data_IF_237534550115
#
_entry.id   IF_237534550115
#
_cell.length_a   1.000
_cell.length_b   1.000
_cell.length_c   1.000
_cell.angle_alpha   90.00
_cell.angle_beta   90.00
_cell.angle_gamma   90.00
#
_symmetry.space_group_name_H-M   'P 1'
#
loop_
_entity.id
_entity.type
_entity.pdbx_description
1 polymer ?
#
# COMPACT_ATOMS: atom_id res chain seq x y z
N UNK A 1 -3.30 22.37 17.56
CA UNK A 1 -4.08 21.73 16.71
C UNK A 1 -2.98 20.41 16.30
N UNK A 2 -3.28 19.42 17.05
CA UNK A 2 -2.58 17.99 16.77
C UNK A 2 -2.99 17.41 15.43
N UNK A 3 -1.67 17.51 14.59
CA UNK A 3 -2.04 16.69 13.37
C UNK A 3 -2.27 15.53 13.58
N UNK A 4 -3.51 15.06 13.70
CA UNK A 4 -4.09 13.60 13.73
C UNK A 4 -3.88 12.64 12.48
N UNK A 5 -3.05 13.34 11.44
CA UNK A 5 -2.57 12.15 10.14
C UNK A 5 -1.22 11.64 10.73
N UNK A 6 -0.18 10.86 11.21
CA UNK A 6 0.71 10.06 11.30
C UNK A 6 0.30 9.01 11.45
N UNK A 7 0.09 8.29 10.24
CA UNK A 7 -0.05 7.16 9.95
C UNK A 7 1.13 5.81 11.49
N UNK A 8 0.45 6.07 12.71
CA UNK A 8 1.39 5.06 13.50
C UNK A 8 2.06 3.87 12.74
N UNK A 9 3.04 3.23 12.47
CA UNK A 9 3.44 1.73 12.18
C UNK A 9 2.59 1.12 13.02
N UNK A 10 1.85 0.29 12.65
CA UNK A 10 1.19 -0.93 12.83
C UNK A 10 0.06 -1.76 11.99
N UNK A 11 -0.56 -2.50 12.36
CA UNK A 11 -1.57 -3.37 11.89
C UNK A 11 -2.76 -2.74 10.71
N UNK A 12 -2.50 -3.13 10.05
CA UNK A 12 -3.57 -2.53 8.63
C UNK A 12 -4.51 -4.24 8.49
N UNK A 13 -5.74 -3.66 7.46
CA UNK A 13 -6.35 -4.85 6.52
C UNK A 13 -6.32 -4.25 5.41
N UNK A 14 -6.70 -5.24 4.37
CA UNK A 14 -7.25 -4.94 2.77
C UNK A 14 -8.34 -6.40 2.69
N UNK A 15 -9.07 -6.19 1.32
CA UNK A 15 -9.26 -7.17 1.32
C UNK A 15 -8.99 -7.68 -0.56
N UNK A 16 -8.58 -8.67 -0.31
CA UNK A 16 -8.11 -8.98 -1.56
C UNK A 16 -9.22 -10.01 -2.16
N UNK A 17 -8.87 -10.07 -4.05
CA UNK A 17 -9.74 -10.96 -4.55
C UNK A 17 -9.28 -12.36 -4.41
N UNK A 18 -9.61 -13.50 -4.27
CA UNK A 18 -9.70 -14.79 -4.20
C UNK A 18 -10.61 -15.30 -5.41
N UNK A 19 -11.22 -14.49 -5.85
CA UNK A 19 -12.14 -14.82 -7.11
C UNK A 19 -13.19 -13.61 -7.84
N UNK A 20 -13.90 -14.09 -8.90
CA UNK A 20 -14.55 -13.12 -9.13
C UNK A 20 -15.41 -12.66 -8.60
N UNK A 21 -15.95 -13.74 -7.51
CA UNK A 21 -16.85 -12.97 -7.10
C UNK A 21 -16.57 -12.97 -5.23
N UNK A 22 -15.36 -13.35 -4.75
CA UNK A 22 -14.85 -13.26 -3.12
C UNK A 22 -13.71 -13.02 -2.70
N UNK A 23 -13.55 -12.33 -2.00
CA UNK A 23 -12.83 -11.57 -1.39
C UNK A 23 -12.42 -12.18 0.32
N UNK A 24 -10.83 -12.09 0.43
CA UNK A 24 -10.13 -12.65 1.82
C UNK A 24 -9.94 -11.17 2.74
N UNK A 25 -10.20 -10.64 3.66
CA UNK A 25 -9.52 -10.13 4.50
C UNK A 25 -8.27 -10.81 4.62
N UNK A 26 -7.12 -9.81 4.27
CA UNK A 26 -6.08 -10.35 4.57
C UNK A 26 -5.73 -9.15 5.67
N UNK A 27 -4.70 -9.81 6.32
CA UNK A 27 -3.50 -8.53 7.56
C UNK A 27 -2.29 -8.28 7.36
N UNK A 28 -2.44 -7.10 7.12
CA UNK A 28 -1.01 -6.18 6.38
C UNK A 28 -0.75 -5.50 8.01
N UNK A 29 0.58 -5.04 7.35
CA UNK A 29 1.28 -4.05 8.43
C UNK A 29 2.12 -2.69 7.56
N UNK A 30 1.70 -1.67 7.92
CA UNK A 30 1.90 -0.38 7.72
C UNK A 30 3.63 -0.09 8.02
N UNK A 31 4.31 -0.12 7.47
CA UNK A 31 5.72 0.23 7.74
C UNK A 31 6.41 1.74 8.11
N UNK A 32 5.98 2.39 7.04
CA UNK A 32 6.93 3.94 7.15
C UNK A 32 6.10 4.58 6.53
N UNK A 33 5.94 6.32 6.63
CA UNK A 33 5.29 7.19 5.91
C UNK A 33 6.09 7.60 5.47
N UNK A 34 7.20 7.34 5.06
CA UNK A 34 8.37 8.50 4.11
C UNK A 34 9.11 7.16 3.17
N UNK A 35 8.83 7.65 1.80
CA UNK A 35 9.17 6.65 0.77
C UNK A 35 10.76 6.51 0.67
N UNK A 36 11.31 7.97 1.00
CA UNK A 36 12.88 8.26 0.77
C UNK A 36 13.76 7.68 2.08
N UNK A 37 12.91 7.03 3.02
CA UNK A 37 13.19 6.21 3.78
C UNK A 37 14.04 4.77 2.98
N UNK A 38 13.50 4.25 1.96
CA UNK A 38 13.81 3.18 1.29
C UNK A 38 14.28 3.41 0.33
N UNK A 39 15.90 2.78 -0.26
CA UNK A 39 16.82 3.13 -1.56
C UNK A 39 15.88 2.30 -2.70
N UNK A 40 14.59 2.66 -2.72
CA UNK A 40 14.07 2.30 -4.29
C UNK A 40 14.86 3.00 -5.55
N UNK A 41 15.57 2.85 -5.76
CA UNK A 41 16.00 3.81 -7.11
C UNK A 41 14.92 4.10 -8.19
N UNK A 42 13.78 2.96 -8.38
CA UNK A 42 13.32 2.87 -9.40
C UNK A 42 12.08 3.23 -9.28
N UNK A 43 11.65 3.90 -8.37
CA UNK A 43 9.70 4.36 -8.16
C UNK A 43 10.16 6.34 -8.54
N UNK A 44 9.85 6.24 -9.92
CA UNK A 44 9.23 7.53 -10.74
C UNK A 44 8.57 8.29 -9.84
N UNK A 45 8.65 8.88 -8.80
CA UNK A 45 7.70 9.20 -7.99
C UNK A 45 8.34 11.14 -7.89
N UNK A 46 9.32 11.04 -8.49
CA UNK A 46 10.46 12.59 -8.54
C UNK A 46 9.74 13.83 -8.19
N UNK A 47 7.87 13.52 -8.60
CA UNK A 47 6.80 14.88 -8.58
C UNK A 47 6.17 14.74 -7.33
N UNK A 48 6.18 13.89 -6.38
CA UNK A 48 5.17 13.67 -5.46
C UNK A 48 6.09 13.17 -4.07
N UNK A 49 5.11 14.28 -3.40
CA UNK A 49 5.81 14.69 -1.78
C UNK A 49 5.74 13.32 -1.33
N UNK A 50 7.40 12.73 -0.81
CA UNK A 50 7.11 11.68 -0.49
C UNK A 50 6.13 11.15 1.24
N UNK A 51 5.87 12.38 2.01
CA UNK A 51 5.13 12.83 2.63
C UNK A 51 3.74 12.19 2.72
N UNK A 52 3.69 12.23 1.36
CA UNK A 52 1.76 11.85 0.86
C UNK A 52 1.30 10.36 0.69
N UNK A 53 2.80 9.75 0.92
CA UNK A 53 2.30 8.21 0.97
C UNK A 53 2.79 7.18 2.23
N UNK A 54 3.18 6.01 1.81
CA UNK A 54 3.22 5.14 3.11
C UNK A 54 3.23 3.65 2.26
N UNK A 55 3.87 2.91 3.18
CA UNK A 55 4.53 1.18 2.68
C UNK A 55 3.40 0.62 3.46
N UNK A 56 3.43 -0.51 2.92
CA UNK A 56 2.35 -1.86 3.33
C UNK A 56 3.24 -3.17 3.00
N UNK A 57 3.19 -3.84 4.16
CA UNK A 57 3.60 -5.10 3.59
C UNK A 57 2.64 -5.93 3.48
N UNK A 58 2.56 -6.77 2.79
CA UNK A 58 1.23 -7.75 2.19
C UNK A 58 1.68 -9.01 1.43
N UNK A 59 1.43 -10.26 2.29
CA UNK A 59 1.37 -11.48 1.67
C UNK A 59 0.72 -11.66 0.76
N UNK A 60 0.43 -10.84 -0.33
CA UNK A 60 -0.67 -11.44 -1.44
C UNK A 60 -0.15 -11.05 -2.91
N UNK A 61 0.41 -11.78 -3.84
CA UNK A 61 0.88 -11.74 -4.83
C UNK A 61 0.64 -11.72 -6.20
N UNK A 62 -0.90 -11.86 -6.23
CA UNK A 62 -1.46 -12.70 -7.35
C UNK A 62 -1.49 -11.32 -8.33
N UNK A 63 -1.49 -11.32 -9.50
CA UNK A 63 -1.68 -10.53 -11.09
C UNK A 63 -2.99 -10.97 -11.55
N UNK A 64 -2.98 -9.71 -12.35
CA UNK A 64 -3.59 -10.10 -14.39
C UNK A 64 -3.06 -11.16 -15.22
N UNK A 65 -3.53 -11.53 -15.69
CA UNK A 65 -2.77 -12.15 -17.17
C UNK A 65 -1.74 -10.80 -17.56
N UNK A 66 -1.91 -9.97 -17.63
CA UNK A 66 -0.48 -8.37 -18.18
C UNK A 66 0.01 -8.26 -16.94
N UNK A 67 0.22 -8.95 -15.80
CA UNK A 67 1.51 -9.13 -14.93
C UNK A 67 0.81 -7.59 -13.57
N UNK A 68 -0.36 -7.27 -13.79
CA UNK A 68 -0.36 -6.08 -13.19
C UNK A 68 -0.83 -6.28 -11.63
N UNK A 69 -0.23 -5.74 -10.58
CA UNK A 69 -1.17 -6.72 -9.04
C UNK A 69 -2.34 -6.09 -8.95
N UNK A 70 -3.07 -6.90 -8.50
CA UNK A 70 -4.62 -7.61 -8.16
C UNK A 70 -5.04 -6.22 -7.51
N UNK A 71 -4.37 -5.32 -6.30
CA UNK A 71 -4.52 -4.71 -5.20
C UNK A 71 -4.48 -3.40 -5.84
N UNK A 72 -3.86 -3.04 -6.89
CA UNK A 72 -3.86 -1.72 -7.56
C UNK A 72 -5.15 -1.74 -7.38
N UNK A 73 -5.45 0.26 -6.87
CA UNK A 73 -6.61 1.16 -6.50
C UNK A 73 -7.49 -0.12 -5.20
N UNK A 74 -6.92 -1.02 -4.43
CA UNK A 74 -7.57 -1.36 -3.32
C UNK A 74 -7.22 -0.35 -2.19
N UNK A 75 -8.18 -0.11 -1.30
CA UNK A 75 -8.65 0.57 -0.09
C UNK A 75 -7.25 -0.45 1.30
N UNK A 76 -6.56 0.43 1.91
CA UNK A 76 -6.04 -0.05 3.06
C UNK A 76 -6.39 0.58 4.11
N UNK A 77 -7.20 -0.48 4.71
CA UNK A 77 -7.62 -0.08 6.15
C UNK A 77 -6.83 0.00 7.73
N UNK A 78 -7.28 1.14 8.52
CA UNK A 78 -6.94 1.04 9.58
C UNK A 78 -7.79 -0.22 10.57
N UNK A 79 -7.52 -0.43 11.54
CA UNK A 79 -8.01 -1.68 12.73
C UNK A 79 -9.59 -0.90 13.20
N UNK A 80 -9.95 0.32 13.18
CA UNK A 80 -11.26 0.69 13.05
C UNK A 80 -12.62 0.97 12.09
N UNK A 81 -11.68 0.38 10.63
CA UNK A 81 -12.12 0.28 9.49
C UNK A 81 -12.54 1.51 8.93
N UNK A 82 -11.37 2.64 8.74
CA UNK A 82 -11.47 3.83 8.22
C UNK A 82 -10.16 3.99 7.32
N UNK A 83 -10.48 3.76 5.83
CA UNK A 83 -9.29 4.14 4.78
C UNK A 83 -8.33 4.81 5.07
N UNK A 84 -7.12 4.03 5.51
CA UNK A 84 -6.15 4.80 5.62
C UNK A 84 -5.43 5.21 4.21
N UNK A 85 -5.76 4.96 3.13
CA UNK A 85 -5.14 5.10 2.02
C UNK A 85 -5.42 3.64 1.01
N UNK A 86 -5.05 4.28 -0.56
CA UNK A 86 -5.00 3.49 -1.23
C UNK A 86 -3.65 3.15 -1.91
N UNK A 87 -3.79 1.93 -2.51
CA UNK A 87 -2.49 0.86 -3.14
C UNK A 87 -2.12 1.81 -4.49
N UNK A 88 -1.20 2.59 -4.57
CA UNK A 88 -0.68 2.65 -6.19
C UNK A 88 0.16 1.72 -6.90
N UNK A 89 0.93 1.25 -5.92
CA UNK A 89 1.94 0.21 -6.93
C UNK A 89 2.57 -1.07 -5.84
N UNK A 90 2.91 -1.58 -6.36
CA UNK A 90 3.54 -2.93 -5.55
C UNK A 90 5.06 -3.11 -6.62
N UNK A 91 5.77 -2.74 -5.40
CA UNK A 91 7.33 -2.92 -4.83
C UNK A 91 8.02 -4.51 -5.13
N UNK A 92 7.92 -4.78 -6.75
CA UNK A 92 8.85 -6.35 -6.28
C UNK A 92 10.09 -5.78 -6.29
N UNK A 93 10.70 -6.70 -5.17
CA UNK A 93 11.98 -6.89 -5.15
C UNK A 93 12.96 -7.35 -6.69
N UNK A 94 14.41 -7.07 -7.32
CA UNK A 94 14.45 -7.20 -8.60
C UNK A 94 15.51 -8.28 -8.45
N UNK A 95 15.10 -8.96 -7.25
CA UNK A 95 16.23 -10.41 -7.50
C UNK A 95 15.31 -11.56 -7.64
N UNK A 96 14.32 -11.31 -8.35
CA UNK A 96 13.60 -12.74 -8.85
C UNK A 96 13.11 -14.07 -7.81
N UNK A 97 13.29 -13.96 -6.60
CA UNK A 97 13.45 -15.05 -5.21
C UNK A 97 12.20 -14.67 -5.07
N UNK A 98 11.30 -16.14 -4.50
CA UNK A 98 9.95 -15.95 -3.87
C UNK A 98 9.96 -15.65 -2.52
N UNK A 99 9.41 -14.43 -2.24
CA UNK A 99 9.49 -13.38 -1.08
C UNK A 99 8.35 -14.07 -0.15
N UNK A 100 8.21 -14.14 1.11
CA UNK A 100 7.30 -14.52 1.47
C UNK A 100 6.14 -13.95 1.96
N UNK A 101 6.45 -12.07 1.31
CA UNK A 101 5.30 -10.95 1.42
C UNK A 101 5.58 -9.58 0.78
N UNK A 102 5.37 -8.97 0.04
CA UNK A 102 5.45 -8.14 -1.00
C UNK A 102 5.20 -6.77 -0.03
N UNK A 103 5.67 -5.84 -0.85
CA UNK A 103 5.38 -4.48 -0.44
C UNK A 103 4.63 -3.51 -1.10
N UNK A 104 3.47 -3.07 -0.50
CA UNK A 104 2.86 -1.80 -1.28
C UNK A 104 2.96 -0.44 -1.20
N UNK A 105 2.83 0.05 -2.38
CA UNK A 105 2.77 2.05 -1.92
C UNK A 105 1.23 2.11 -2.41
N UNK A 106 1.23 3.14 -0.74
CA UNK A 106 0.17 3.80 -0.89
C UNK A 106 -0.43 4.92 -0.35
N UNK A 107 -1.17 5.59 -1.00
CA UNK A 107 -1.26 6.94 -1.04
C UNK A 107 -2.60 7.21 0.15
N UNK A 108 -1.92 8.25 1.15
CA UNK A 108 -2.70 8.53 2.08
C UNK A 108 -3.95 9.07 2.01
N UNK A 109 -5.28 8.97 2.71
CA UNK A 109 -6.32 9.22 2.44
C UNK A 109 -6.66 10.59 2.63
N UNK A 110 -5.71 11.33 3.62
CA UNK A 110 -5.95 12.46 3.35
C UNK A 110 -5.48 13.63 2.75
N UNK A 111 -4.69 12.89 1.86
CA UNK A 111 -4.03 13.59 0.93
C UNK A 111 -5.18 13.37 -0.41
N UNK A 112 -5.87 12.15 -0.42
CA UNK A 112 -6.61 12.01 -1.67
C UNK A 112 -7.78 12.94 -1.45
N UNK A 113 -8.53 13.40 -0.18
CA UNK A 113 -9.40 14.41 0.14
C UNK A 113 -8.91 16.03 -0.20
N UNK A 114 -7.72 16.02 0.20
CA UNK A 114 -6.71 17.62 -0.43
C UNK A 114 -7.50 17.90 -2.10
N UNK A 115 -7.02 16.53 -2.94
CA UNK A 115 -7.02 16.83 -4.35
C UNK A 115 -8.73 16.93 -4.94
N UNK A 116 -9.48 16.29 -4.01
CA UNK A 116 -10.93 16.25 -4.86
C UNK A 116 -11.90 17.41 -3.88
#
# INVERSE_FOLDING_TARGET
MENEDSLVPGPTFMFAPISQTANQRLTTFATVELLSSYTLDEIDLEEADSSNYFLVSCPYMETTCDGIDRLVAAPVFNLQGNTAGIVLECLRDVNDEPQAAEIKIVLKASYIDEIF
#
